data_IF_089572495170
#
_entry.id   IF_089572495170
#
_cell.length_a   1.000
_cell.length_b   1.000
_cell.length_c   1.000
_cell.angle_alpha   90.00
_cell.angle_beta   90.00
_cell.angle_gamma   90.00
#
_symmetry.space_group_name_H-M   'P 1'
#
loop_
_entity.id
_entity.type
_entity.pdbx_description
1 polymer ?
#
# COMPACT_ATOMS: atom_id res chain seq x y z
N UNK A 1 -33.84 13.62 11.08
CA UNK A 1 -33.26 14.28 10.82
C UNK A 1 -31.78 14.83 10.17
N UNK A 2 -30.92 14.68 8.74
CA UNK A 2 -30.44 14.84 8.13
C UNK A 2 -29.28 16.29 8.30
N UNK A 3 -28.34 16.02 9.11
CA UNK A 3 -27.79 17.43 8.98
C UNK A 3 -27.15 17.64 7.82
N UNK A 4 -27.12 19.01 7.80
CA UNK A 4 -26.82 20.11 6.49
C UNK A 4 -25.65 19.46 6.05
N UNK A 5 -24.86 19.14 4.56
CA UNK A 5 -23.76 18.78 4.67
C UNK A 5 -22.74 20.25 5.25
N UNK A 6 -21.15 19.92 5.18
CA UNK A 6 -20.34 20.34 5.44
C UNK A 6 -20.21 21.82 5.02
N UNK A 7 -19.80 23.09 5.44
CA UNK A 7 -19.50 23.88 4.58
C UNK A 7 -18.28 23.89 3.75
N UNK A 8 -17.59 24.36 2.93
CA UNK A 8 -16.62 24.65 2.25
C UNK A 8 -15.52 24.87 3.33
N UNK A 9 -15.50 26.30 4.37
CA UNK A 9 -14.42 26.18 5.36
C UNK A 9 -14.15 25.31 6.30
N UNK A 10 -15.53 25.04 6.82
CA UNK A 10 -15.28 23.53 7.80
C UNK A 10 -14.78 22.23 7.11
N UNK A 11 -15.19 21.92 5.81
CA UNK A 11 -14.12 20.61 5.00
C UNK A 11 -12.51 20.93 5.41
N UNK A 12 -12.51 22.16 4.84
CA UNK A 12 -10.92 22.80 4.71
C UNK A 12 -10.60 22.32 6.21
N UNK A 13 -10.99 22.80 7.02
CA UNK A 13 -10.46 23.01 8.58
C UNK A 13 -10.01 21.41 9.00
N UNK A 14 -11.46 20.56 8.38
CA UNK A 14 -11.46 19.60 8.99
C UNK A 14 -10.11 18.85 8.60
N UNK A 15 -10.18 18.85 6.52
CA UNK A 15 -9.03 18.11 6.34
C UNK A 15 -7.62 18.92 6.57
N UNK A 16 -7.54 19.67 6.97
CA UNK A 16 -6.08 20.87 7.57
C UNK A 16 -5.81 20.08 8.46
N UNK A 17 -7.06 19.42 9.91
CA UNK A 17 -6.45 18.67 10.83
C UNK A 17 -6.32 17.08 10.69
N UNK A 18 -6.55 16.96 9.57
CA UNK A 18 -6.39 15.01 9.42
C UNK A 18 -5.42 15.13 8.44
N UNK A 19 -4.87 15.82 7.58
CA UNK A 19 -3.34 16.12 7.12
C UNK A 19 -2.80 15.97 8.36
N UNK A 20 -2.42 17.02 9.35
CA UNK A 20 -1.55 17.82 10.42
C UNK A 20 -1.65 16.37 11.31
N UNK A 21 -2.57 15.49 11.38
CA UNK A 21 -1.78 14.34 12.05
C UNK A 21 -1.23 13.13 11.39
N UNK A 22 -1.84 12.73 10.46
CA UNK A 22 -1.08 12.23 8.92
C UNK A 22 0.25 12.98 9.03
N UNK A 23 0.85 13.79 9.22
CA UNK A 23 2.10 14.43 9.12
C UNK A 23 2.90 14.41 10.08
N UNK A 24 2.71 13.78 11.28
CA UNK A 24 2.75 13.62 12.56
C UNK A 24 3.11 11.55 12.35
N UNK A 25 2.91 11.26 11.62
CA UNK A 25 2.90 9.03 11.26
C UNK A 25 3.28 9.03 9.79
N UNK A 26 3.45 9.84 9.26
CA UNK A 26 3.28 9.35 7.94
C UNK A 26 4.85 10.15 6.69
N UNK A 27 5.49 9.21 6.02
CA UNK A 27 6.32 10.12 5.32
C UNK A 27 5.90 11.20 4.63
N UNK A 28 6.84 12.07 4.26
CA UNK A 28 6.62 13.21 3.75
C UNK A 28 5.95 13.26 2.20
N UNK A 29 6.64 11.98 1.64
CA UNK A 29 6.30 11.81 0.27
C UNK A 29 4.96 11.29 0.11
N UNK A 30 4.36 11.08 1.27
CA UNK A 30 2.57 10.66 1.61
C UNK A 30 1.86 11.78 1.38
N UNK A 31 2.11 12.37 2.30
CA UNK A 31 1.61 13.56 3.49
C UNK A 31 1.96 15.04 2.33
N UNK A 32 2.69 15.07 1.54
CA UNK A 32 2.68 16.32 0.77
C UNK A 32 1.73 16.75 -0.43
N UNK A 33 1.30 15.61 -0.92
CA UNK A 33 0.12 15.51 -2.01
C UNK A 33 -1.09 16.33 -1.43
N UNK A 34 -1.33 15.74 0.14
CA UNK A 34 -2.59 16.09 0.23
C UNK A 34 -1.94 17.39 1.41
N UNK A 35 -1.23 17.76 1.59
CA UNK A 35 -0.92 19.41 2.11
C UNK A 35 -0.90 20.33 1.08
N UNK A 36 -0.83 19.98 0.29
CA UNK A 36 -0.24 20.74 -1.21
C UNK A 36 -1.74 21.14 -2.00
N UNK A 37 -2.59 20.33 -1.98
CA UNK A 37 -3.98 20.46 -2.27
C UNK A 37 -4.91 21.21 -1.55
N UNK A 38 -5.07 21.01 0.10
CA UNK A 38 -5.37 21.76 0.95
C UNK A 38 -4.91 23.37 1.20
N UNK A 39 -3.46 23.37 0.66
CA UNK A 39 -3.01 24.36 0.27
C UNK A 39 -3.48 25.85 -0.65
N UNK A 40 -3.85 24.39 -1.75
CA UNK A 40 -4.45 25.10 -2.71
C UNK A 40 -5.71 25.47 -2.73
N UNK A 41 -6.24 24.57 -2.40
CA UNK A 41 -7.69 25.15 -1.86
C UNK A 41 -7.92 26.70 -1.18
N UNK A 42 -7.09 26.85 -0.16
CA UNK A 42 -7.22 27.58 1.11
C UNK A 42 -6.83 28.98 -0.06
N UNK A 43 -5.96 28.70 -0.63
CA UNK A 43 -6.02 29.87 -1.70
C UNK A 43 -6.62 30.68 -3.05
N UNK A 44 -7.95 29.81 -3.14
CA UNK A 44 -8.96 30.17 -3.97
C UNK A 44 -8.46 28.85 -5.05
N UNK A 45 -8.08 28.00 -5.27
CA UNK A 45 -7.77 26.45 -5.88
C UNK A 45 -9.38 26.05 -6.23
N UNK A 46 -9.69 24.82 -6.53
CA UNK A 46 -10.54 24.51 -7.06
C UNK A 46 -11.27 23.41 -5.66
N UNK A 47 -12.48 23.13 -5.38
CA UNK A 47 -12.71 22.36 -4.18
C UNK A 47 -12.90 21.29 -4.62
N UNK A 48 -13.02 20.55 -5.66
CA UNK A 48 -13.12 19.15 -5.90
C UNK A 48 -11.62 18.80 -5.31
N UNK A 49 -10.54 18.87 -5.33
CA UNK A 49 -9.24 18.84 -4.98
C UNK A 49 -9.45 18.37 -3.48
N UNK A 50 -10.37 18.78 -2.78
CA UNK A 50 -11.03 18.41 -1.07
C UNK A 50 -11.78 17.16 -1.49
N UNK A 51 -12.21 16.68 -2.32
CA UNK A 51 -12.80 15.29 -2.61
C UNK A 51 -11.66 13.88 -2.88
N UNK A 52 -10.53 14.73 -3.84
CA UNK A 52 -9.24 14.29 -3.65
C UNK A 52 -8.23 13.34 -2.37
N UNK A 53 -8.60 14.76 -1.83
CA UNK A 53 -7.90 14.60 -0.14
C UNK A 53 -8.83 13.70 0.45
N UNK A 54 -9.90 13.76 0.93
CA UNK A 54 -10.68 12.54 1.72
C UNK A 54 -10.49 11.09 0.77
N UNK A 55 -10.84 11.21 -0.44
CA UNK A 55 -10.27 9.74 -1.01
C UNK A 55 -9.21 9.32 -0.78
N UNK A 56 -7.89 9.66 -0.87
CA UNK A 56 -6.96 9.26 -0.05
C UNK A 56 -6.48 9.26 1.09
N UNK A 57 -7.09 10.23 2.14
CA UNK A 57 -6.98 9.81 3.37
C UNK A 57 -7.49 8.80 3.33
N UNK A 58 -8.46 8.20 3.14
CA UNK A 58 -9.13 7.18 3.14
C UNK A 58 -8.53 5.84 2.69
N UNK A 59 -8.11 6.18 1.34
CA UNK A 59 -7.33 4.79 1.03
C UNK A 59 -5.95 4.98 1.86
N UNK A 60 -5.51 5.60 2.69
CA UNK A 60 -4.62 5.49 3.21
C UNK A 60 -5.05 4.61 4.96
N UNK A 61 -5.92 5.13 5.35
CA UNK A 61 -6.57 4.22 6.39
C UNK A 61 -6.77 3.03 6.36
N UNK A 62 -7.39 2.65 5.09
CA UNK A 62 -7.48 1.54 4.35
C UNK A 62 -6.23 0.65 3.87
N UNK A 63 -5.31 1.14 3.47
CA UNK A 63 -4.02 0.13 3.48
C UNK A 63 -3.37 -0.01 4.73
N UNK A 64 -3.66 0.68 6.07
CA UNK A 64 -3.22 0.52 7.50
C UNK A 64 -4.10 -0.96 7.51
N UNK A 65 -5.00 -0.78 7.54
CA UNK A 65 -5.80 -1.82 8.13
C UNK A 65 -5.35 -3.41 7.31
N UNK A 66 -5.35 -3.23 6.02
CA UNK A 66 -4.99 -4.51 5.30
C UNK A 66 -3.64 -4.77 5.50
N UNK A 67 -2.15 -3.67 5.99
CA UNK A 67 -1.34 -3.91 6.31
C UNK A 67 -1.27 -4.57 7.62
N UNK A 68 -2.10 -3.96 8.57
CA UNK A 68 -2.52 -4.95 10.10
C UNK A 68 -2.66 -6.38 10.12
N UNK A 69 -3.53 -6.49 8.94
CA UNK A 69 -4.23 -7.85 8.80
C UNK A 69 -3.38 -8.36 8.06
N UNK A 70 -2.26 -8.59 6.90
CA UNK A 70 -1.07 -9.02 6.66
C UNK A 70 -0.64 -9.49 7.36
N UNK A 71 0.29 -8.64 8.15
CA UNK A 71 1.03 -8.52 9.23
C UNK A 71 0.80 -9.84 10.02
N UNK A 72 -0.73 -9.50 10.76
CA UNK A 72 -0.70 -10.74 11.97
C UNK A 72 -1.08 -12.22 11.34
N UNK A 73 -1.35 -12.24 9.79
CA UNK A 73 -1.47 -13.20 8.96
C UNK A 73 0.10 -14.19 8.57
N UNK A 74 1.02 -13.14 8.39
CA UNK A 74 1.85 -13.96 8.03
C UNK A 74 2.65 -14.26 9.37
N UNK A 75 2.37 -13.26 10.87
CA UNK A 75 3.03 -14.01 12.16
C UNK A 75 2.27 -15.22 12.34
N UNK A 76 0.77 -16.01 11.79
CA UNK A 76 0.34 -16.94 12.41
C UNK A 76 0.99 -17.83 11.29
N UNK A 77 1.17 -17.60 9.81
CA UNK A 77 2.24 -18.83 9.73
C UNK A 77 3.62 -18.98 9.95
N UNK A 78 4.28 -17.89 10.40
CA UNK A 78 5.06 -18.43 11.23
C UNK A 78 5.38 -18.97 12.40
N UNK A 79 3.95 -19.24 12.86
CA UNK A 79 3.93 -19.80 14.30
C UNK A 79 3.24 -21.12 14.15
N UNK A 80 2.74 -21.45 12.27
CA UNK A 80 2.04 -22.97 12.26
C UNK A 80 3.79 -23.06 11.59
N UNK A 81 4.83 -22.76 10.76
CA UNK A 81 5.55 -23.26 10.29
C UNK A 81 6.82 -23.45 11.55
N UNK A 82 6.85 -22.89 12.62
CA UNK A 82 7.40 -23.13 13.57
C UNK A 82 6.64 -24.62 14.45
N UNK A 83 5.56 -24.78 14.15
CA UNK A 83 4.89 -25.65 15.42
C UNK A 83 5.29 -27.08 14.55
N UNK A 84 4.85 -27.27 12.84
CA UNK A 84 5.56 -28.16 11.90
C UNK A 84 7.01 -28.49 11.72
N UNK A 85 7.74 -27.97 12.13
CA UNK A 85 9.38 -27.89 12.63
C UNK A 85 9.46 -29.07 13.64
N UNK A 86 8.46 -29.01 14.38
CA UNK A 86 8.22 -29.84 15.65
C UNK A 86 7.99 -30.87 15.61
N UNK A 87 7.47 -31.66 14.49
CA UNK A 87 6.50 -32.70 14.54
C UNK A 87 7.46 -33.55 13.27
N UNK A 88 8.11 -34.52 14.35
CA UNK A 88 9.30 -35.48 13.70
C UNK A 88 9.21 -36.94 13.19
N UNK A 89 9.73 -37.30 11.84
CA UNK A 89 10.25 -38.57 11.29
C UNK A 89 11.39 -38.41 10.85
N UNK A 90 12.36 -39.23 10.41
CA UNK A 90 14.16 -38.96 10.23
C UNK A 90 13.55 -38.60 8.66
N UNK A 91 13.11 -38.62 7.34
CA UNK A 91 12.65 -38.50 6.19
C UNK A 91 12.29 -36.83 6.51
N UNK A 92 12.00 -35.99 7.09
CA UNK A 92 11.89 -35.13 7.66
C UNK A 92 13.03 -33.48 8.05
N UNK A 93 14.03 -34.26 7.94
CA UNK A 93 15.23 -33.17 8.40
C UNK A 93 15.65 -32.78 7.33
N UNK A 94 15.93 -32.54 6.00
CA UNK A 94 15.91 -31.77 5.52
C UNK A 94 15.25 -30.58 4.77
N UNK A 95 13.79 -30.80 5.20
CA UNK A 95 12.39 -30.34 5.29
C UNK A 95 12.06 -29.24 6.22
N UNK A 96 12.97 -29.87 7.73
CA UNK A 96 12.99 -28.86 8.82
C UNK A 96 14.22 -27.51 8.40
N UNK A 97 15.32 -28.17 7.77
CA UNK A 97 16.31 -26.96 7.95
C UNK A 97 15.84 -25.81 6.89
N UNK A 98 15.16 -25.97 5.95
CA UNK A 98 14.31 -25.04 4.78
C UNK A 98 13.10 -24.36 5.40
N UNK A 99 12.32 -25.11 6.54
CA UNK A 99 11.41 -24.44 7.48
C UNK A 99 11.88 -23.80 8.52
N UNK A 100 13.31 -23.89 8.89
CA UNK A 100 14.19 -23.03 9.93
C UNK A 100 14.79 -21.87 9.06
N UNK A 101 14.78 -21.78 7.90
CA UNK A 101 16.12 -20.62 7.37
C UNK A 101 14.48 -19.62 6.70
N UNK A 102 13.72 -20.33 6.07
CA UNK A 102 12.26 -19.54 5.74
C UNK A 102 11.93 -18.41 6.73
N UNK A 103 11.36 -19.52 7.90
CA UNK A 103 11.02 -18.93 9.22
C UNK A 103 11.76 -17.50 9.82
N UNK A 104 13.52 -17.61 9.68
CA UNK A 104 14.30 -16.91 9.85
C UNK A 104 13.80 -15.65 9.08
N UNK A 105 14.27 -15.74 7.52
CA UNK A 105 14.10 -14.79 6.61
C UNK A 105 12.80 -14.19 7.09
N UNK A 106 11.83 -14.46 6.82
CA UNK A 106 10.40 -14.00 6.96
C UNK A 106 10.48 -13.13 8.17
N UNK A 107 10.81 -13.26 9.24
CA UNK A 107 11.21 -13.27 10.73
C UNK A 107 11.67 -11.41 10.70
N UNK A 108 12.91 -11.78 9.79
CA UNK A 108 13.91 -10.39 9.77
C UNK A 108 13.02 -9.44 8.73
N UNK A 109 12.41 -9.96 7.84
CA UNK A 109 11.32 -9.25 7.05
C UNK A 109 10.69 -8.80 7.57
N UNK A 110 10.03 -9.08 8.93
CA UNK A 110 8.78 -8.73 9.51
C UNK A 110 9.16 -7.65 10.50
N UNK A 111 10.38 -7.89 10.94
CA UNK A 111 11.19 -6.37 12.07
C UNK A 111 11.42 -5.46 11.13
N UNK A 112 12.22 -6.23 9.79
CA UNK A 112 12.08 -4.78 8.91
C UNK A 112 10.67 -4.32 8.97
N UNK A 113 9.41 -4.34 8.24
CA UNK A 113 8.04 -4.28 8.11
C UNK A 113 7.51 -3.21 9.54
N UNK A 114 7.84 -3.90 10.54
CA UNK A 114 7.40 -3.24 11.96
C UNK A 114 8.15 -1.83 12.30
N UNK A 115 9.72 -1.81 12.17
CA UNK A 115 10.53 -1.15 12.63
C UNK A 115 10.00 0.43 11.17
N UNK A 116 9.95 0.14 9.91
CA UNK A 116 9.47 0.35 8.88
C UNK A 116 8.57 1.65 9.20
N UNK A 117 7.65 0.78 9.55
CA UNK A 117 5.81 1.24 10.31
C UNK A 117 6.24 2.52 11.37
N UNK A 118 7.19 1.59 12.47
CA UNK A 118 7.43 2.75 14.08
C UNK A 118 8.16 3.86 13.89
N UNK A 119 9.30 3.30 12.35
CA UNK A 119 9.52 4.62 12.41
C UNK A 119 8.66 6.56 12.01
N UNK A 120 8.98 6.84 12.81
CA UNK A 120 7.53 8.27 13.38
C UNK A 120 8.10 9.18 12.20
N UNK A 121 8.42 9.29 10.81
CA UNK A 121 8.58 10.24 10.11
C UNK A 121 8.74 9.51 8.67
N UNK A 122 8.37 7.82 8.47
CA UNK A 122 8.51 6.80 7.74
C UNK A 122 7.62 6.07 7.01
N UNK A 123 6.70 6.32 7.60
CA UNK A 123 5.38 5.43 7.03
C UNK A 123 5.18 5.76 5.56
N UNK A 124 5.44 4.61 4.51
CA UNK A 124 5.27 4.11 3.43
C UNK A 124 4.76 3.61 2.97
N UNK A 125 3.09 3.23 3.30
CA UNK A 125 2.13 1.80 2.96
C UNK A 125 2.76 0.72 1.75
N UNK A 126 3.50 1.36 0.99
CA UNK A 126 4.04 0.72 -0.16
C UNK A 126 5.39 0.06 0.03
N UNK A 127 6.08 0.57 1.05
CA UNK A 127 7.38 0.05 1.45
C UNK A 127 6.89 -1.29 2.34
N UNK A 128 6.33 -0.59 3.40
CA UNK A 128 6.15 -1.94 4.61
C UNK A 128 5.13 -3.11 3.38
N UNK A 129 4.35 -2.53 2.61
CA UNK A 129 3.46 -4.07 1.51
C UNK A 129 5.00 -4.43 1.07
N UNK A 130 5.86 -4.19 0.47
CA UNK A 130 6.95 -4.62 -0.10
C UNK A 130 7.61 -5.94 0.77
N UNK A 131 8.13 -5.02 1.93
CA UNK A 131 8.49 -6.59 2.77
C UNK A 131 7.69 -7.50 3.32
N UNK A 132 6.27 -7.26 3.52
CA UNK A 132 5.21 -8.07 4.01
C UNK A 132 5.14 -9.10 2.65
N UNK A 133 4.94 -8.93 1.58
CA UNK A 133 4.68 -9.88 0.38
C UNK A 133 6.06 -10.69 0.10
N UNK A 134 7.43 -10.18 0.49
CA UNK A 134 8.70 -10.59 0.65
C UNK A 134 8.71 -11.81 1.71
N UNK A 135 8.08 -11.34 2.89
CA UNK A 135 8.08 -12.22 3.56
C UNK A 135 6.83 -13.57 3.78
N UNK A 136 5.95 -13.13 3.04
CA UNK A 136 4.99 -13.86 3.26
C UNK A 136 5.19 -15.04 1.33
N UNK A 137 5.96 -14.32 0.79
CA UNK A 137 6.84 -15.26 -0.84
C UNK A 137 7.63 -16.22 -0.15
N UNK A 138 8.25 -16.06 0.62
CA UNK A 138 9.71 -17.06 1.38
C UNK A 138 8.59 -18.27 2.38
N UNK A 139 7.68 -17.46 3.04
CA UNK A 139 6.80 -18.43 3.99
C UNK A 139 6.11 -19.71 2.75
N UNK A 140 5.32 -19.20 1.81
CA UNK A 140 4.73 -19.47 0.95
C UNK A 140 5.51 -20.98 0.28
N UNK A 141 6.66 -20.81 0.29
CA UNK A 141 7.63 -22.06 -0.78
C UNK A 141 7.62 -22.84 0.60
N UNK A 142 7.20 -22.97 2.14
CA UNK A 142 7.28 -24.08 3.14
C UNK A 142 6.06 -24.19 3.48
N UNK A 143 5.03 -23.14 3.88
CA UNK A 143 3.47 -23.78 4.19
C UNK A 143 2.36 -23.99 2.96
N UNK A 144 2.40 -23.79 1.64
CA UNK A 144 1.70 -23.71 0.49
C UNK A 144 1.27 -24.91 0.57
N UNK A 145 2.10 -26.39 0.68
CA UNK A 145 1.52 -27.71 1.38
C UNK A 145 0.75 -28.07 2.06
N UNK A 146 0.54 -27.17 3.18
CA UNK A 146 -0.08 -27.32 4.53
C UNK A 146 -1.18 -26.32 4.64
N UNK A 147 -1.52 -25.45 3.40
CA UNK A 147 -2.85 -24.99 3.45
C UNK A 147 -3.83 -25.23 2.78
N UNK A 148 -5.17 -25.24 3.49
CA UNK A 148 -6.46 -25.60 2.61
C UNK A 148 -6.30 -24.70 1.21
N UNK A 149 -6.81 -25.15 0.18
CA UNK A 149 -7.15 -24.36 -0.84
C UNK A 149 -7.88 -23.30 -0.70
N UNK A 150 -9.18 -23.15 0.12
CA UNK A 150 -9.76 -21.94 0.40
C UNK A 150 -9.20 -21.06 1.41
N UNK A 151 -8.30 -21.42 2.04
CA UNK A 151 -6.76 -20.48 2.83
C UNK A 151 -6.09 -19.48 1.88
N UNK A 152 -5.37 -20.63 1.14
CA UNK A 152 -4.93 -19.89 -0.14
C UNK A 152 -5.47 -18.94 -0.48
N UNK A 153 -6.70 -18.86 -1.48
CA UNK A 153 -7.11 -18.36 -2.25
C UNK A 153 -7.84 -16.81 -0.97
N UNK A 154 -7.97 -17.27 -0.10
CA UNK A 154 -8.55 -16.14 1.33
C UNK A 154 -7.26 -15.16 0.93
N UNK A 155 -5.86 -15.89 1.19
CA UNK A 155 -4.34 -15.39 1.37
C UNK A 155 -4.32 -14.36 0.47
N UNK A 156 -4.64 -15.47 -1.09
CA UNK A 156 -3.90 -14.23 -2.23
C UNK A 156 -5.17 -13.38 -2.50
N UNK A 157 -7.03 -12.91 -2.12
CA UNK A 157 -6.98 -12.00 -2.21
C UNK A 157 -6.68 -10.79 -1.34
N UNK A 158 -6.46 -11.16 -0.19
CA UNK A 158 -5.83 -10.11 0.31
C UNK A 158 -4.42 -9.20 -0.19
N UNK A 159 -3.58 -10.16 -0.17
CA UNK A 159 -2.46 -9.88 -0.88
C UNK A 159 -3.03 -9.08 -1.77
N UNK A 160 -3.37 -9.36 -2.58
CA UNK A 160 -4.19 -8.46 -4.32
C UNK A 160 -4.51 -7.30 -3.63
N UNK A 161 -6.07 -7.36 -2.65
CA UNK A 161 -6.22 -6.06 -2.38
C UNK A 161 -5.19 -4.75 -1.76
N UNK A 162 -4.41 -5.76 -1.09
CA UNK A 162 -3.29 -4.83 0.11
C UNK A 162 -2.26 -4.01 -1.72
N UNK A 163 -2.27 -4.69 -2.82
CA UNK A 163 -1.38 -4.23 -3.66
C UNK A 163 -2.07 -3.37 -4.75
N UNK A 164 -3.50 -3.41 -5.10
CA UNK A 164 -3.88 -2.57 -5.42
C UNK A 164 -4.67 -1.41 -4.93
N UNK A 165 -4.60 -1.46 -3.35
CA UNK A 165 -4.84 0.14 -2.85
C UNK A 165 -3.08 0.75 -2.58
N UNK A 166 -2.36 0.19 -2.41
CA UNK A 166 -1.15 0.67 -2.43
C UNK A 166 -0.46 1.05 -3.93
N UNK A 167 -1.03 0.65 -4.80
CA UNK A 167 -0.90 1.42 -5.81
C UNK A 167 -1.58 2.82 -6.80
N UNK A 168 -2.94 2.37 -6.17
CA UNK A 168 -3.78 3.72 -5.99
C UNK A 168 -3.21 4.66 -5.14
N UNK A 169 -2.60 4.38 -4.21
CA UNK A 169 -2.14 5.70 -3.84
C UNK A 169 -0.94 6.69 -3.97
N UNK A 170 -0.03 5.76 -4.64
CA UNK A 170 0.66 6.33 -5.79
C UNK A 170 0.86 6.92 -6.86
N UNK A 171 -0.35 6.66 -7.45
CA UNK A 171 -1.07 7.06 -8.60
C UNK A 171 -1.84 8.47 -8.67
N UNK A 172 -3.04 8.05 -7.64
CA UNK A 172 -4.03 9.20 -7.37
C UNK A 172 -3.15 10.01 -6.61
N UNK A 173 -2.02 9.95 -5.96
CA UNK A 173 -1.06 10.82 -5.08
C UNK A 173 -0.08 11.58 -6.87
N UNK A 174 0.09 10.83 -7.52
CA UNK A 174 1.00 11.57 -8.58
C UNK A 174 -0.20 12.82 -9.66
N UNK A 175 -1.60 11.55 -9.96
CA UNK A 175 -2.44 12.70 -10.39
C UNK A 175 -3.07 13.91 -9.54
N UNK A 176 -3.19 13.98 -8.26
CA UNK A 176 -3.03 15.19 -7.55
C UNK A 176 -2.50 16.23 -7.49
N UNK A 177 -1.17 15.99 -7.45
CA UNK A 177 -0.02 17.28 -7.72
C UNK A 177 0.00 17.38 -9.23
N UNK A 178 -0.19 16.24 -10.20
CA UNK A 178 -0.32 16.91 -11.58
C UNK A 178 -1.28 18.03 -11.67
N UNK A 179 -2.33 17.41 -10.80
CA UNK A 179 -3.82 18.69 -11.07
C UNK A 179 -3.11 20.11 -10.76
N UNK A 180 -2.54 20.00 -8.84
CA UNK A 180 -2.42 21.50 -8.64
C UNK A 180 -0.88 21.90 -8.99
N UNK A 181 0.13 21.95 -9.82
CA UNK A 181 1.04 22.17 -10.55
C UNK A 181 0.73 22.41 -12.37
N UNK A 182 0.14 21.52 -12.61
CA UNK A 182 -0.08 21.66 -14.11
C UNK A 182 1.17 21.64 -14.71
N UNK A 183 1.72 22.08 -15.77
CA UNK A 183 2.58 21.78 -16.56
C UNK A 183 4.22 22.14 -15.73
N UNK A 184 4.28 21.98 -14.84
CA UNK A 184 5.70 22.01 -13.83
C UNK A 184 5.67 20.60 -13.71
N UNK A 185 4.74 19.74 -13.81
CA UNK A 185 4.87 18.21 -14.00
C UNK A 185 5.06 17.54 -15.50
N UNK A 186 5.97 16.94 -15.66
CA UNK A 186 6.26 16.13 -17.18
C UNK A 186 4.60 15.79 -17.56
N UNK A 187 4.55 15.10 -18.85
CA UNK A 187 3.52 14.45 -19.29
C UNK A 187 3.59 12.73 -18.89
N UNK A 188 5.00 12.47 -18.71
CA UNK A 188 5.67 11.26 -18.63
C UNK A 188 4.47 10.38 -17.28
N UNK A 189 4.98 11.42 -15.98
CA UNK A 189 4.64 10.74 -14.72
C UNK A 189 2.97 10.56 -14.53
N UNK A 190 1.93 11.55 -15.08
CA UNK A 190 0.70 11.49 -14.84
C UNK A 190 0.40 10.37 -16.10
N UNK A 191 0.90 10.31 -17.53
CA UNK A 191 0.25 9.06 -17.99
C UNK A 191 0.83 7.88 -16.81
N UNK A 192 1.34 7.53 -17.23
CA UNK A 192 1.92 6.42 -15.91
C UNK A 192 0.73 6.42 -14.25
N UNK A 193 0.13 7.15 -13.88
CA UNK A 193 -0.80 7.11 -12.86
C UNK A 193 -1.99 7.37 -13.63
N UNK A 194 -2.23 7.56 -15.17
CA UNK A 194 -3.22 7.37 -15.06
C UNK A 194 -3.89 5.86 -15.67
N UNK A 195 -2.69 5.83 -16.20
CA UNK A 195 -2.39 3.92 -17.09
C UNK A 195 -2.88 2.89 -15.93
N UNK A 196 -1.69 3.43 -14.99
CA UNK A 196 -1.95 2.52 -13.33
C UNK A 196 -3.23 2.50 -12.83
N UNK A 197 -4.39 3.39 -13.11
CA UNK A 197 -5.85 3.32 -12.38
C UNK A 197 -6.63 2.50 -13.37
N UNK A 198 -6.51 2.88 -14.56
CA UNK A 198 -7.06 1.86 -15.73
C UNK A 198 -6.87 0.74 -15.49
N UNK A 199 -5.72 0.44 -15.51
CA UNK A 199 -5.43 -1.11 -15.11
C UNK A 199 -5.98 -1.91 -13.97
N UNK A 200 -5.69 -1.65 -12.59
CA UNK A 200 -6.60 -1.45 -11.42
C UNK A 200 -7.64 -1.95 -11.14
N UNK A 201 -8.71 -1.16 -12.15
CA UNK A 201 -9.58 -1.72 -12.27
C UNK A 201 -10.42 -2.41 -13.56
N UNK A 202 -9.14 -2.66 -14.23
CA UNK A 202 -9.49 -4.15 -15.03
C UNK A 202 -9.12 -5.44 -14.12
N UNK A 203 -7.70 -5.27 -13.30
CA UNK A 203 -7.27 -6.40 -12.59
C UNK A 203 -8.49 -6.74 -11.23
N UNK A 204 -9.29 -5.92 -10.84
CA UNK A 204 -10.72 -6.08 -9.83
C UNK A 204 -11.39 -7.14 -10.78
N UNK A 205 -11.62 -7.11 -11.65
CA UNK A 205 -12.50 -8.04 -12.61
C UNK A 205 -11.33 -9.57 -13.03
N UNK A 206 -10.25 -9.32 -13.44
CA UNK A 206 -9.81 -10.27 -13.21
C UNK A 206 -9.50 -11.42 -11.64
N UNK A 207 -9.21 -10.52 -10.86
CA UNK A 207 -9.00 -11.94 -9.25
C UNK A 207 -10.24 -12.47 -9.00
N UNK A 208 -11.63 -12.40 -9.35
CA UNK A 208 -12.53 -13.40 -9.86
C UNK A 208 -12.26 -14.62 -10.69
N UNK A 209 -11.89 -14.63 -11.29
CA UNK A 209 -11.29 -15.62 -12.43
C UNK A 209 -9.92 -16.34 -11.98
N UNK A 210 -8.85 -15.58 -11.54
CA UNK A 210 -7.25 -15.96 -11.77
C UNK A 210 -7.07 -14.82 -10.80
N UNK A 211 -6.83 -14.85 -9.21
CA UNK A 211 -6.53 -14.48 -8.34
C UNK A 211 -4.91 -14.50 -8.15
N UNK A 212 -4.10 -15.33 -8.85
CA UNK A 212 -2.69 -15.37 -8.61
C UNK A 212 -2.52 -14.49 -9.86
N UNK A 213 -2.41 -14.54 -11.33
CA UNK A 213 -2.28 -13.47 -12.30
C UNK A 213 -2.65 -12.02 -11.66
N UNK A 214 -4.20 -11.86 -11.03
CA UNK A 214 -4.42 -10.70 -10.76
C UNK A 214 -3.31 -10.12 -9.67
N UNK A 215 -2.62 -11.06 -8.38
CA UNK A 215 -1.88 -10.64 -7.65
C UNK A 215 -0.61 -10.29 -8.37
N UNK A 216 -0.08 -10.98 -9.28
CA UNK A 216 1.20 -10.53 -9.85
C UNK A 216 1.08 -9.37 -10.40
N UNK A 217 0.19 -9.06 -11.24
CA UNK A 217 -0.18 -7.39 -12.16
C UNK A 217 -0.24 -6.33 -11.20
N UNK A 218 -1.18 -6.55 -10.03
CA UNK A 218 -1.02 -6.12 -9.09
C UNK A 218 0.25 -5.01 -8.03
N UNK A 219 0.73 -6.30 -8.05
CA UNK A 219 2.48 -5.80 -7.31
C UNK A 219 3.33 -5.22 -8.85
N UNK A 220 3.46 -5.52 -9.80
CA UNK A 220 3.60 -4.72 -10.93
C UNK A 220 3.03 -3.18 -10.91
N UNK A 221 1.87 -3.27 -10.57
CA UNK A 221 1.10 -2.15 -10.51
C UNK A 221 1.49 -0.94 -9.63
N UNK A 222 1.84 -1.74 -8.07
CA UNK A 222 2.30 -0.82 -6.75
C UNK A 222 3.78 -0.11 -7.78
N UNK A 223 4.53 -1.04 -8.45
CA UNK A 223 5.85 -0.32 -9.01
C UNK A 223 5.52 0.77 -9.79
N UNK A 224 4.68 0.98 -10.37
CA UNK A 224 4.09 1.99 -11.72
C UNK A 224 3.66 3.06 -10.62
N UNK A 225 2.60 2.67 -9.72
CA UNK A 225 2.27 4.29 -9.03
C UNK A 225 3.32 4.40 -8.19
N UNK A 226 4.33 3.84 -7.91
CA UNK A 226 5.33 4.74 -7.18
C UNK A 226 6.24 5.59 -7.96
N UNK A 227 6.43 4.92 -9.21
CA UNK A 227 7.14 5.58 -9.76
C UNK A 227 6.63 6.73 -10.30
N UNK A 228 5.56 6.65 -10.88
CA UNK A 228 4.70 7.87 -11.28
C UNK A 228 4.62 8.72 -10.38
N UNK A 229 4.90 8.60 -8.89
CA UNK A 229 4.71 9.73 -7.74
C UNK A 229 6.02 10.19 -7.44
N UNK A 230 7.10 8.84 -7.53
CA UNK A 230 8.69 9.29 -7.23
C UNK A 230 9.27 10.74 -8.36
N UNK A 231 8.61 10.45 -9.57
CA UNK A 231 9.12 11.17 -11.31
C UNK A 231 8.31 12.51 -10.94
N UNK A 232 7.12 12.51 -10.55
CA UNK A 232 6.89 13.82 -10.00
C UNK A 232 7.04 14.55 -9.15
N UNK A 233 7.44 13.77 -7.80
CA UNK A 233 8.25 14.58 -6.98
C UNK A 233 9.41 15.32 -7.15
N UNK A 234 10.39 14.62 -8.35
CA UNK A 234 11.53 15.22 -8.85
C UNK A 234 11.13 16.02 -9.95
N UNK A 235 10.22 16.01 -10.34
CA UNK A 235 10.13 17.63 -11.17
C UNK A 235 9.66 18.62 -10.69
N UNK A 236 8.78 18.28 -9.29
CA UNK A 236 8.35 19.43 -8.56
C UNK A 236 9.56 20.01 -8.16
N UNK A 237 10.76 19.37 -7.60
CA UNK A 237 11.94 19.83 -7.12
C UNK A 237 12.89 20.14 -7.56
N UNK A 238 13.26 19.74 -8.91
CA UNK A 238 14.01 20.28 -10.21
C UNK A 238 13.53 22.03 -10.33
N UNK A 239 12.64 22.26 -10.12
CA UNK A 239 12.08 23.98 -10.12
C UNK A 239 11.98 24.47 -9.24
N UNK A 240 12.33 24.16 -7.79
CA UNK A 240 11.95 24.76 -7.03
C UNK A 240 13.45 25.40 -6.45
#
# INVERSE_FOLDING_TARGET
MTSPPPSLPERLQRLRADVSVLAGTSSERTVRPLREAVDAVARGGPADLLDAVEGLTALLARAEGQLSRLERSVRDDLDRAATLSTVRTSAQLASAADVATAGAAASALLLDADEARAAAALHDPAAALTLLLEADAVLDTVVTGYREPRAQAERQLLLFEASRTAARLGADAAALLGRIHGDRVTAAPRILAEETVDRLDSLARLAATDPATALEQAREAVDRGRSALDETLVDLDAVG
#
